data_IF_261369893624
#
_entry.id   IF_261369893624
#
_cell.length_a   1.000
_cell.length_b   1.000
_cell.length_c   1.000
_cell.angle_alpha   90.00
_cell.angle_beta   90.00
_cell.angle_gamma   90.00
#
_symmetry.space_group_name_H-M   'P 1'
#
loop_
_entity.id
_entity.type
_entity.pdbx_description
1 polymer ?
#
# COMPACT_ATOMS: atom_id res chain seq x y z
N UNK A 1 -4.57 -22.16 7.95
CA UNK A 1 -5.51 -23.60 7.25
C UNK A 1 -5.17 -23.41 5.61
N UNK A 2 -5.99 -21.90 4.88
CA UNK A 2 -6.04 -21.54 3.92
C UNK A 2 -4.95 -21.59 3.11
N UNK A 3 -3.68 -21.26 3.59
CA UNK A 3 -2.64 -21.79 3.02
C UNK A 3 -1.43 -22.54 3.33
N UNK A 4 -2.40 -23.52 3.89
CA UNK A 4 -1.52 -24.78 4.14
C UNK A 4 -0.50 -24.76 5.20
N UNK A 5 -0.35 -23.90 5.66
CA UNK A 5 0.51 -23.50 7.05
C UNK A 5 0.53 -24.41 8.15
N UNK A 6 1.57 -24.67 9.07
CA UNK A 6 1.61 -25.72 10.04
C UNK A 6 0.90 -24.68 11.03
N UNK A 7 0.39 -25.44 12.26
CA UNK A 7 -0.02 -24.58 13.36
C UNK A 7 1.11 -23.78 14.35
N UNK A 8 2.15 -24.32 14.15
CA UNK A 8 3.47 -23.88 14.71
C UNK A 8 4.03 -22.76 13.56
N UNK A 9 2.90 -21.66 14.06
CA UNK A 9 3.62 -20.24 13.56
C UNK A 9 3.37 -19.45 14.43
N UNK A 10 3.77 -17.69 14.01
CA UNK A 10 3.50 -16.85 14.48
C UNK A 10 2.71 -15.97 14.02
N UNK A 11 1.19 -15.94 14.44
CA UNK A 11 0.52 -14.53 13.66
C UNK A 11 0.12 -13.18 14.35
N UNK A 12 -0.01 -12.07 14.11
CA UNK A 12 -0.31 -11.00 14.36
C UNK A 12 -1.15 -10.12 13.82
N UNK A 13 -2.07 -9.16 14.11
CA UNK A 13 -2.78 -8.29 13.38
C UNK A 13 -1.92 -7.10 13.14
N UNK A 14 -2.34 -6.07 12.90
CA UNK A 14 -1.38 -4.92 12.91
C UNK A 14 -2.81 -3.49 12.74
N UNK A 15 -2.61 -2.81 13.21
CA UNK A 15 -3.79 -2.00 13.21
C UNK A 15 -3.59 -0.67 12.97
N UNK A 16 -2.40 0.16 12.12
CA UNK A 16 -2.18 1.60 11.67
C UNK A 16 -2.99 1.84 10.59
N UNK A 17 -4.08 1.83 10.78
CA UNK A 17 -4.56 2.03 9.64
C UNK A 17 -4.38 1.78 8.07
N UNK A 18 -4.17 2.37 7.27
CA UNK A 18 -3.23 1.83 6.18
C UNK A 18 -2.18 1.77 5.43
N UNK A 19 -1.21 2.20 6.64
CA UNK A 19 0.18 1.61 6.86
C UNK A 19 0.34 0.30 7.03
N UNK A 20 -0.67 -0.73 7.68
CA UNK A 20 -0.52 -1.77 8.35
C UNK A 20 -0.19 -2.72 7.78
N UNK A 21 -0.33 -2.85 6.29
CA UNK A 21 0.73 -3.70 5.53
C UNK A 21 2.31 -3.50 5.64
N UNK A 22 3.13 -2.29 5.88
CA UNK A 22 4.25 -2.04 5.77
C UNK A 22 4.50 -2.34 6.81
N UNK A 23 4.05 -2.02 8.16
CA UNK A 23 3.98 -2.18 9.87
C UNK A 23 4.25 -3.62 9.61
N UNK A 24 3.50 -4.50 9.16
CA UNK A 24 3.85 -6.16 8.78
C UNK A 24 5.18 -6.87 8.06
N UNK A 25 5.87 -5.85 6.86
CA UNK A 25 6.81 -5.91 6.14
C UNK A 25 8.08 -5.76 7.15
N UNK A 26 7.81 -4.73 7.98
CA UNK A 26 8.73 -4.53 8.84
C UNK A 26 9.35 -5.44 10.12
N UNK A 27 8.21 -5.96 10.59
CA UNK A 27 8.10 -7.00 11.70
C UNK A 27 8.39 -8.18 10.88
N UNK A 28 8.25 -8.37 10.03
CA UNK A 28 8.85 -10.01 9.23
C UNK A 28 10.51 -9.56 8.95
N UNK A 29 10.53 -8.81 7.75
CA UNK A 29 11.69 -8.26 8.03
C UNK A 29 12.94 -8.63 9.44
N UNK A 30 12.73 -8.42 10.70
CA UNK A 30 13.12 -7.79 11.15
C UNK A 30 13.14 -9.17 12.07
N UNK A 31 12.15 -10.29 12.06
CA UNK A 31 12.38 -11.56 12.60
C UNK A 31 12.88 -12.44 11.29
N UNK A 32 12.94 -12.15 10.46
CA UNK A 32 13.83 -13.15 9.19
C UNK A 32 15.34 -12.63 9.52
N UNK A 33 15.84 -11.28 9.62
CA UNK A 33 16.90 -11.18 9.74
C UNK A 33 17.60 -11.54 10.94
N UNK A 34 16.92 -11.96 12.15
CA UNK A 34 16.97 -12.09 13.57
C UNK A 34 17.12 -13.75 13.40
N UNK A 35 16.99 -14.55 12.04
CA UNK A 35 16.74 -16.19 12.06
C UNK A 35 16.13 -16.66 13.23
N UNK A 36 14.87 -15.55 13.14
CA UNK A 36 13.59 -16.15 14.28
C UNK A 36 12.86 -17.40 13.39
N UNK A 37 12.67 -16.76 12.10
CA UNK A 37 11.48 -17.22 10.91
C UNK A 37 12.12 -17.58 9.81
N UNK A 38 12.07 -17.81 9.06
CA UNK A 38 12.73 -18.37 7.69
C UNK A 38 12.25 -17.64 6.21
N UNK A 39 10.38 -17.46 6.87
CA UNK A 39 9.83 -16.98 6.38
C UNK A 39 8.69 -15.56 7.21
N UNK A 40 8.25 -14.50 6.52
CA UNK A 40 7.31 -14.05 6.91
C UNK A 40 6.27 -13.97 5.95
N UNK A 41 4.76 -13.88 6.28
CA UNK A 41 3.97 -13.19 5.32
C UNK A 41 3.85 -12.02 5.47
N UNK A 42 3.80 -10.91 5.18
CA UNK A 42 3.18 -9.50 5.21
C UNK A 42 1.38 -9.28 4.53
N UNK A 43 0.69 -9.30 5.13
CA UNK A 43 -0.51 -8.89 4.42
C UNK A 43 -1.49 -7.80 4.39
N UNK A 44 -1.47 -6.76 3.36
CA UNK A 44 -2.43 -5.69 4.05
C UNK A 44 -3.63 -6.44 3.03
N UNK A 45 -4.85 -5.92 3.31
CA UNK A 45 -6.41 -6.36 2.45
C UNK A 45 -7.17 -5.62 3.78
N UNK A 46 -8.14 -5.07 2.65
CA UNK A 46 -9.14 -4.57 3.54
C UNK A 46 -10.68 -4.30 2.31
N UNK A 47 -11.59 -3.67 3.12
CA UNK A 47 -13.01 -3.47 2.50
C UNK A 47 -13.24 -1.89 3.02
N UNK A 48 -12.46 -0.94 2.68
CA UNK A 48 -12.91 0.15 2.76
C UNK A 48 -14.72 0.80 2.68
N UNK A 49 -15.19 1.70 3.65
CA UNK A 49 -16.47 1.72 4.11
C UNK A 49 -16.55 3.61 4.23
N UNK A 50 -17.78 4.24 3.51
CA UNK A 50 -17.62 5.23 3.86
C UNK A 50 -19.38 5.29 3.82
N UNK A 51 -20.33 6.05 4.75
CA UNK A 51 -21.16 6.84 4.66
C UNK A 51 -22.19 7.37 2.92
N UNK A 52 -23.25 7.21 2.10
CA UNK A 52 -23.82 7.03 1.17
C UNK A 52 -23.44 8.72 1.26
N UNK A 53 -23.22 8.98 -0.22
CA UNK A 53 -22.95 10.26 -0.65
C UNK A 53 -21.81 11.16 -0.02
N UNK A 54 -21.31 10.69 1.04
CA UNK A 54 -19.82 11.08 1.58
C UNK A 54 -18.37 11.05 0.30
N UNK A 55 -17.58 12.12 0.54
CA UNK A 55 -16.49 12.20 -0.40
C UNK A 55 -15.88 10.83 -0.45
N UNK A 56 -15.74 9.80 0.40
CA UNK A 56 -15.00 8.91 0.67
C UNK A 56 -15.28 7.82 -0.17
N UNK A 57 -16.91 7.87 -0.53
CA UNK A 57 -17.65 6.84 -1.39
C UNK A 57 -16.67 6.69 -2.06
N UNK A 58 -16.66 7.75 -2.99
CA UNK A 58 -16.30 7.56 -4.84
C UNK A 58 -14.83 7.17 -4.81
N UNK A 59 -13.83 7.16 -3.94
CA UNK A 59 -12.86 6.33 -3.94
C UNK A 59 -12.54 4.92 -2.81
N UNK A 60 -13.73 4.88 -1.98
CA UNK A 60 -13.87 3.78 -1.74
C UNK A 60 -13.81 2.07 -2.64
N UNK A 61 -12.73 1.80 -1.75
CA UNK A 61 -12.41 -0.22 -2.87
C UNK A 61 -12.35 -0.88 -1.88
N UNK A 62 -12.21 -2.33 -2.70
CA UNK A 62 -11.54 -3.75 -1.67
C UNK A 62 -10.64 -4.07 -2.21
N UNK A 63 -9.56 -4.78 -1.83
CA UNK A 63 -8.44 -5.43 -2.36
C UNK A 63 -7.43 -5.69 -1.38
N UNK A 64 -6.87 -6.73 -1.63
CA UNK A 64 -6.09 -7.38 -0.87
C UNK A 64 -4.22 -7.55 -1.72
N UNK A 65 -3.26 -7.44 -1.11
CA UNK A 65 -1.96 -8.39 -1.73
C UNK A 65 -1.08 -9.05 -0.41
N UNK A 66 -0.21 -9.51 -0.43
CA UNK A 66 0.66 -10.05 0.00
C UNK A 66 2.15 -10.53 -0.47
N UNK A 67 2.89 -10.15 0.54
CA UNK A 67 4.47 -10.66 0.22
C UNK A 67 5.22 -11.71 1.01
N UNK A 68 6.00 -12.61 0.58
CA UNK A 68 6.49 -13.29 1.24
C UNK A 68 7.82 -12.68 1.36
N UNK A 69 8.67 -12.71 2.76
CA UNK A 69 9.46 -11.96 3.15
C UNK A 69 10.48 -12.95 3.44
N UNK A 70 11.53 -12.99 2.95
CA UNK A 70 12.76 -13.75 3.36
C UNK A 70 14.41 -13.45 2.99
N UNK A 71 15.17 -14.39 3.07
CA UNK A 71 16.78 -14.07 2.58
C UNK A 71 17.17 -14.81 1.44
N UNK A 72 16.35 -15.42 1.09
CA UNK A 72 16.77 -16.26 -0.74
C UNK A 72 15.74 -16.13 -1.59
N UNK A 73 16.55 -16.40 -2.61
CA UNK A 73 15.10 -16.48 -4.10
C UNK A 73 14.42 -15.00 -3.78
N UNK A 74 15.50 -13.96 -3.67
CA UNK A 74 14.55 -12.69 -3.56
C UNK A 74 14.38 -11.94 -4.63
N UNK A 75 12.99 -11.32 -4.80
CA UNK A 75 12.65 -10.59 -6.17
C UNK A 75 12.56 -9.03 -6.21
N UNK A 76 12.44 -8.89 -5.33
CA UNK A 76 13.26 -7.61 -4.81
C UNK A 76 13.89 -6.87 -3.38
N UNK A 77 14.61 -6.89 -3.44
CA UNK A 77 15.57 -6.50 -2.40
C UNK A 77 15.39 -5.08 -1.85
N UNK A 78 15.47 -5.40 -0.16
CA UNK A 78 14.79 -4.00 0.35
C UNK A 78 16.35 -3.61 0.77
N UNK A 79 16.55 -2.75 0.25
CA UNK A 79 18.12 -1.89 0.25
C UNK A 79 17.82 -0.80 1.76
N UNK A 80 17.06 -0.43 1.92
CA UNK A 80 16.53 0.59 3.59
C UNK A 80 14.89 0.87 3.41
N UNK A 81 15.13 1.47 4.26
CA UNK A 81 13.43 1.85 5.02
C UNK A 81 13.92 3.16 6.21
N UNK A 82 12.67 4.12 6.45
CA UNK A 82 12.65 5.09 7.35
C UNK A 82 11.04 4.87 7.09
N UNK A 83 10.80 5.66 8.70
CA UNK A 83 9.52 5.66 9.47
C UNK A 83 9.23 7.15 9.33
N UNK A 84 8.40 7.71 9.48
CA UNK A 84 7.90 8.99 10.00
C UNK A 84 6.11 8.75 10.47
N UNK A 85 6.42 9.63 11.96
CA UNK A 85 4.83 9.40 12.98
C UNK A 85 4.76 10.03 13.48
N UNK A 86 3.76 10.70 14.19
CA UNK A 86 3.28 11.61 14.94
C UNK A 86 1.86 11.29 14.98
N UNK A 87 1.27 12.23 16.52
CA UNK A 87 0.11 11.87 17.13
C UNK A 87 -1.06 12.92 15.92
N UNK A 88 -1.49 12.55 15.09
CA UNK A 88 -2.44 13.15 14.16
C UNK A 88 -3.72 13.03 13.64
N UNK A 89 -4.27 12.81 14.65
CA UNK A 89 -5.61 12.24 14.23
C UNK A 89 -6.74 12.84 13.56
N UNK A 90 -6.39 12.24 11.82
CA UNK A 90 -6.79 12.91 10.96
C UNK A 90 -8.31 12.24 10.66
N UNK A 91 -8.61 10.87 10.40
CA UNK A 91 -8.96 9.85 10.32
C UNK A 91 -9.86 9.36 11.49
N UNK A 92 -11.01 8.91 11.81
CA UNK A 92 -11.42 8.02 13.14
C UNK A 92 -12.55 7.16 12.54
N UNK A 93 -12.95 6.46 13.60
CA UNK A 93 -14.16 5.53 13.85
C UNK A 93 -14.74 5.82 15.38
N UNK A 94 -15.83 6.85 15.45
CA UNK A 94 -16.46 6.46 17.21
C UNK A 94 -17.14 5.18 17.34
N UNK A 95 -17.24 5.03 18.77
CA UNK A 95 -18.17 3.53 18.84
C UNK A 95 -19.51 3.32 18.64
N UNK A 96 -20.06 2.64 18.08
CA UNK A 96 -21.83 2.20 17.18
C UNK A 96 -20.86 3.36 15.89
N UNK A 97 -20.65 3.76 15.88
CA UNK A 97 -20.56 4.61 14.25
C UNK A 97 -20.19 3.05 13.03
N UNK A 98 -21.15 3.53 12.76
CA UNK A 98 -21.26 2.50 11.02
C UNK A 98 -20.05 2.72 10.35
N UNK A 99 -19.71 4.17 10.28
CA UNK A 99 -19.00 4.48 9.12
C UNK A 99 -17.55 5.58 10.15
N UNK A 100 -16.30 5.44 9.15
CA UNK A 100 -15.30 6.20 9.65
C UNK A 100 -15.76 7.73 9.13
N UNK A 101 -15.01 8.68 10.05
CA UNK A 101 -15.19 10.42 9.56
C UNK A 101 -13.82 10.96 9.35
N UNK A 102 -13.29 11.87 8.49
CA UNK A 102 -12.32 12.60 8.61
C UNK A 102 -12.29 13.90 8.63
N UNK A 103 -10.85 14.68 8.97
CA UNK A 103 -10.76 15.72 9.32
C UNK A 103 -10.91 16.82 8.38
N UNK A 104 -11.48 16.40 6.67
CA UNK A 104 -11.74 16.91 5.48
C UNK A 104 -10.25 17.73 5.30
N UNK A 105 -9.75 18.84 4.91
CA UNK A 105 -8.62 18.89 4.00
C UNK A 105 -7.31 18.85 4.58
N UNK A 106 -7.64 18.83 6.42
CA UNK A 106 -6.76 18.02 7.36
C UNK A 106 -6.01 16.77 7.48
N UNK A 107 -6.79 15.86 6.46
CA UNK A 107 -6.52 14.51 6.33
C UNK A 107 -5.68 14.30 4.99
N UNK A 108 -5.66 15.59 4.02
CA UNK A 108 -4.90 15.53 2.99
C UNK A 108 -3.43 16.62 3.41
N UNK A 109 -3.87 17.94 3.68
CA UNK A 109 -2.94 18.64 4.15
C UNK A 109 -3.41 19.26 5.98
N UNK A 110 -2.30 19.02 6.73
CA UNK A 110 -0.74 18.15 7.12
C UNK A 110 -0.82 16.39 6.28
N UNK A 111 -1.80 16.09 7.32
CA UNK A 111 -1.90 14.58 7.41
C UNK A 111 -0.68 13.75 6.52
N UNK A 112 -1.39 13.43 5.43
CA UNK A 112 -1.05 12.61 4.80
C UNK A 112 0.37 13.05 3.50
N UNK A 113 0.24 14.61 3.49
CA UNK A 113 1.64 15.17 2.23
C UNK A 113 2.84 14.93 3.48
N UNK A 114 2.55 15.40 4.79
CA UNK A 114 3.73 15.61 5.87
C UNK A 114 4.58 14.74 5.83
N UNK A 115 3.93 13.38 6.61
CA UNK A 115 4.16 12.44 6.63
C UNK A 115 4.64 11.41 5.12
N UNK A 116 4.03 11.04 4.45
CA UNK A 116 4.71 10.99 3.09
C UNK A 116 5.60 11.35 2.85
N UNK A 117 5.61 12.91 2.48
CA UNK A 117 6.87 13.43 2.13
C UNK A 117 8.05 13.75 3.42
N UNK A 118 7.87 13.29 4.58
CA UNK A 118 8.73 13.59 5.53
C UNK A 118 9.72 11.82 5.36
N UNK A 119 8.79 11.04 5.60
CA UNK A 119 9.73 9.34 5.85
C UNK A 119 10.01 8.59 3.78
N UNK A 120 9.51 9.48 2.94
CA UNK A 120 10.26 9.33 1.60
C UNK A 120 11.67 10.21 1.45
N UNK A 121 11.62 11.21 2.27
CA UNK A 121 12.70 12.24 1.78
C UNK A 121 14.38 11.57 2.76
N UNK A 122 13.43 11.42 4.56
CA UNK A 122 14.28 10.57 4.97
C UNK A 122 15.16 9.26 4.70
N UNK A 123 14.77 8.50 3.84
CA UNK A 123 15.31 7.20 2.91
C UNK A 123 16.08 7.37 1.81
N UNK A 124 15.31 8.96 1.62
CA UNK A 124 16.52 9.18 0.15
C UNK A 124 17.44 9.57 0.22
N UNK A 125 17.51 10.40 1.64
CA UNK A 125 18.54 11.16 2.62
C UNK A 125 19.65 9.89 2.89
N UNK A 126 19.40 8.51 3.06
CA UNK A 126 19.51 7.92 4.39
C UNK A 126 20.39 7.38 3.05
N UNK A 127 19.75 6.76 1.46
CA UNK A 127 19.98 6.26 0.73
C UNK A 127 21.44 6.70 -0.52
N UNK A 128 21.20 8.40 0.05
CA UNK A 128 22.19 9.47 -0.97
C UNK A 128 21.30 9.26 -2.84
N UNK A 129 20.01 8.53 -2.66
CA UNK A 129 19.49 8.55 -4.11
C UNK A 129 18.66 9.94 -3.75
N UNK A 130 18.77 10.27 -5.23
CA UNK A 130 17.45 11.47 -5.75
C UNK A 130 16.39 10.60 -6.46
N UNK A 131 15.52 11.32 -7.27
CA UNK A 131 14.06 10.65 -8.08
C UNK A 131 14.63 10.41 -9.24
N UNK A 132 15.34 10.61 -9.75
CA UNK A 132 16.01 10.39 -10.73
C UNK A 132 16.43 8.57 -10.62
N UNK A 133 17.35 8.54 -9.72
CA UNK A 133 17.87 7.10 -9.29
C UNK A 133 17.00 6.05 -9.23
N UNK A 134 15.16 6.40 -9.05
CA UNK A 134 14.10 5.92 -8.82
C UNK A 134 13.40 5.58 -10.67
N UNK A 135 13.39 4.23 -11.12
CA UNK A 135 12.81 3.76 -11.96
C UNK A 135 11.50 4.25 -11.86
N UNK A 136 10.45 3.89 -10.81
CA UNK A 136 9.21 3.72 -10.29
C UNK A 136 9.29 4.36 -8.57
N UNK A 137 8.18 5.23 -8.36
CA UNK A 137 7.12 5.34 -7.18
C UNK A 137 6.28 4.68 -6.84
N UNK A 138 5.82 4.37 -5.40
CA UNK A 138 4.74 3.90 -5.33
C UNK A 138 4.59 4.96 -4.13
N UNK A 139 3.04 5.54 -4.17
CA UNK A 139 2.41 5.84 -2.83
C UNK A 139 1.15 5.62 -2.19
N UNK A 140 1.05 5.50 -1.02
CA UNK A 140 -0.34 5.52 -0.55
C UNK A 140 -1.33 6.23 -1.52
N UNK A 141 -2.59 5.50 -1.61
CA UNK A 141 -3.71 6.08 -2.85
C UNK A 141 -5.13 6.45 -1.55
N UNK A 142 -4.88 7.46 -1.20
CA UNK A 142 -6.40 7.42 -0.82
C UNK A 142 -7.08 8.03 -2.12
N UNK A 143 -6.41 8.56 -3.09
CA UNK A 143 -7.52 8.87 -4.24
C UNK A 143 -6.17 9.23 -5.46
N UNK A 144 -6.78 9.48 -6.79
CA UNK A 144 -6.27 9.46 -7.43
C UNK A 144 -5.45 10.64 -7.82
N UNK A 145 -5.18 11.64 -7.43
CA UNK A 145 -4.81 13.13 -7.23
C UNK A 145 -3.28 13.05 -5.37
N UNK A 146 -3.35 12.48 -4.64
CA UNK A 146 -2.64 12.62 -3.54
C UNK A 146 -1.47 11.80 -4.04
N UNK A 147 -1.25 10.96 -4.46
CA UNK A 147 0.02 9.97 -5.10
C UNK A 147 0.74 10.72 -5.88
N UNK A 148 0.17 11.41 -7.44
CA UNK A 148 0.59 12.43 -8.06
C UNK A 148 1.24 13.56 -7.16
N UNK A 149 0.83 14.59 -6.68
CA UNK A 149 0.94 15.74 -6.05
C UNK A 149 2.27 15.58 -4.79
N UNK A 150 2.02 14.23 -4.50
CA UNK A 150 2.98 13.77 -3.42
C UNK A 150 4.56 13.26 -4.12
N UNK A 151 4.04 12.24 -5.16
CA UNK A 151 5.25 12.18 -6.06
C UNK A 151 5.59 13.67 -6.93
N UNK A 152 5.43 14.71 -7.58
CA UNK A 152 5.75 15.62 -8.33
C UNK A 152 6.65 16.29 -7.16
N UNK A 153 6.14 16.83 -5.82
CA UNK A 153 6.66 17.55 -4.69
C UNK A 153 8.22 16.69 -4.33
N UNK A 154 8.50 15.53 -4.97
CA UNK A 154 9.73 14.76 -4.48
C UNK A 154 10.51 14.48 -5.63
N UNK A 155 10.10 15.16 -6.95
CA UNK A 155 10.64 15.24 -8.28
C UNK A 155 10.74 14.26 -8.93
N UNK A 156 9.42 13.01 -8.85
CA UNK A 156 9.08 11.97 -9.71
C UNK A 156 8.06 12.82 -10.93
N UNK A 157 8.47 11.86 -11.80
CA UNK A 157 7.66 11.98 -13.33
C UNK A 157 6.31 11.12 -13.15
N UNK A 158 5.53 11.55 -13.84
CA UNK A 158 4.16 11.44 -14.07
C UNK A 158 4.93 9.24 -14.52
N UNK A 159 5.02 9.28 -15.79
CA UNK A 159 5.47 7.96 -15.97
C UNK A 159 6.31 6.79 -14.84
N UNK A 160 7.14 6.98 -13.78
CA UNK A 160 7.71 6.52 -12.44
C UNK A 160 6.02 6.17 -11.44
N UNK A 161 5.51 7.13 -12.02
CA UNK A 161 4.15 6.81 -10.59
C UNK A 161 2.83 6.13 -11.45
N UNK A 162 2.78 6.28 -13.01
CA UNK A 162 1.82 5.81 -13.71
C UNK A 162 1.88 4.11 -13.37
N UNK A 163 2.97 2.71 -13.49
CA UNK A 163 2.49 1.65 -12.83
C UNK A 163 1.71 1.20 -11.83
N UNK A 164 1.96 2.16 -10.79
CA UNK A 164 2.03 1.81 -9.37
C UNK A 164 -0.23 2.41 -9.14
N UNK A 165 -0.16 3.12 -10.22
CA UNK A 165 -1.67 4.05 -10.08
C UNK A 165 -2.64 3.62 -9.86
N UNK A 166 -3.22 2.26 -9.00
CA UNK A 166 -4.03 1.46 -9.17
C UNK A 166 -5.28 2.02 -8.18
N UNK A 167 -5.45 3.13 -7.87
CA UNK A 167 -6.63 3.69 -7.33
C UNK A 167 -7.71 4.07 -8.33
N UNK A 168 -7.55 4.19 -9.17
CA UNK A 168 -8.34 4.33 -10.78
C UNK A 168 -9.66 3.37 -11.25
N UNK A 169 -8.72 1.95 -10.74
CA UNK A 169 -9.50 0.46 -10.75
C UNK A 169 -10.09 -0.45 -10.10
N UNK A 170 -9.11 -0.27 -8.35
CA UNK A 170 -9.51 -0.83 -7.59
C UNK A 170 -10.25 -0.02 -6.08
N UNK A 171 -10.18 1.35 -6.56
CA UNK A 171 -10.58 2.56 -5.68
C UNK A 171 -9.30 2.37 -3.99
N UNK A 172 -9.62 3.10 -2.98
CA UNK A 172 -8.85 3.39 -2.05
C UNK A 172 -8.83 1.55 -1.00
N UNK A 173 -8.22 0.95 -0.87
CA UNK A 173 -7.99 -0.52 -0.30
C UNK A 173 -7.05 -0.39 0.80
N UNK A 174 -7.20 1.18 1.46
CA UNK A 174 -6.83 0.94 2.69
C UNK A 174 -5.32 -0.04 3.54
N UNK A 175 -5.25 -0.30 3.72
CA UNK A 175 -3.72 -1.46 4.19
C UNK A 175 -3.28 -2.28 2.70
N UNK A 176 -3.91 -2.27 1.78
CA UNK A 176 -3.47 -3.08 0.72
C UNK A 176 -2.93 -1.71 -0.50
N UNK A 177 -3.23 -0.72 -0.09
CA UNK A 177 -2.89 0.39 -1.21
C UNK A 177 -1.79 0.20 -1.43
N UNK A 178 -0.61 0.57 -1.00
CA UNK A 178 0.55 0.36 -1.46
C UNK A 178 1.13 -0.61 -2.42
N UNK A 179 0.58 -1.85 -0.93
CA UNK A 179 0.96 -3.49 -1.51
C UNK A 179 0.90 -3.32 -2.93
N UNK A 180 -0.65 -3.41 -3.24
CA UNK A 180 -1.01 -3.49 -4.71
C UNK A 180 -0.33 -2.60 -6.24
N UNK A 181 -0.19 -1.37 -5.14
CA UNK A 181 0.78 -0.45 -6.32
C UNK A 181 2.34 -1.12 -6.48
N UNK A 182 2.94 -1.63 -5.36
CA UNK A 182 3.90 -2.37 -5.12
C UNK A 182 4.19 -3.75 -6.23
N UNK A 183 3.18 -3.93 -5.98
CA UNK A 183 2.64 -5.51 -6.90
C UNK A 183 2.55 -5.00 -8.53
N UNK A 184 1.78 -4.23 -9.09
CA UNK A 184 1.56 -3.77 -9.86
C UNK A 184 2.63 -3.00 -10.43
N UNK A 185 4.08 -2.56 -9.76
CA UNK A 185 4.98 -1.95 -10.78
C UNK A 185 6.15 -3.06 -10.81
N UNK A 186 6.08 -4.08 -9.90
CA UNK A 186 6.59 -5.35 -9.87
C UNK A 186 6.68 -6.53 -11.29
N UNK A 187 4.93 -6.34 -11.41
CA UNK A 187 4.72 -6.65 -12.58
C UNK A 187 5.47 -5.93 -14.16
N UNK A 188 6.07 -4.93 -14.09
CA UNK A 188 6.61 -4.01 -15.01
C UNK A 188 8.20 -3.97 -14.83
N UNK A 189 8.65 -4.10 -13.62
CA UNK A 189 10.15 -3.29 -13.88
C UNK A 189 10.78 -4.72 -13.80
N UNK A 190 12.16 -4.10 -14.37
CA UNK A 190 13.20 -4.89 -15.02
C UNK A 190 14.39 -5.26 -14.03
N UNK A 191 14.86 -5.97 -14.06
CA UNK A 191 16.01 -6.73 -12.67
C UNK A 191 17.53 -5.23 -13.16
N UNK A 192 17.78 -4.99 -11.49
CA UNK A 192 18.37 -3.80 -11.17
C UNK A 192 17.92 -2.58 -11.17
N UNK A 193 16.50 -2.50 -11.32
CA UNK A 193 15.39 -1.28 -11.34
C UNK A 193 15.45 -0.76 -9.83
N UNK A 194 15.12 0.11 -9.13
CA UNK A 194 15.06 0.23 -8.19
C UNK A 194 13.46 1.46 -8.09
N UNK A 195 12.65 0.97 -6.83
CA UNK A 195 11.40 1.10 -6.37
C UNK A 195 11.43 1.91 -5.04
N UNK A 196 10.90 3.53 -5.23
CA UNK A 196 10.42 3.87 -4.17
C UNK A 196 8.86 3.31 -3.66
N UNK A 197 8.33 2.75 -2.38
CA UNK A 197 7.60 3.04 -1.67
C UNK A 197 6.87 3.14 -1.31
N UNK A 198 6.18 4.36 -0.41
CA UNK A 198 5.71 5.11 0.76
C UNK A 198 4.41 4.71 1.24
N UNK A 199 4.41 4.31 2.36
CA UNK A 199 2.77 4.14 2.70
C UNK A 199 2.36 5.07 3.41
N UNK A 200 0.94 5.20 4.22
CA UNK A 200 0.74 6.28 4.81
C UNK A 200 -0.46 5.72 5.58
N UNK A 201 -0.52 5.93 6.96
CA UNK A 201 -1.45 5.21 8.07
C UNK A 201 -2.23 6.78 8.65
N UNK A 202 -3.44 6.95 8.28
CA UNK A 202 -4.12 7.97 9.36
C UNK A 202 -3.67 7.51 10.64
N UNK A 203 -3.60 8.60 11.57
CA UNK A 203 -3.60 8.92 13.32
C UNK A 203 -1.82 9.16 13.63
N UNK A 204 -1.03 9.90 12.66
CA UNK A 204 -0.51 9.02 11.51
C UNK A 204 0.96 8.82 11.30
N UNK A 205 1.35 8.11 10.22
CA UNK A 205 2.80 7.84 10.39
C UNK A 205 2.61 7.37 8.67
N UNK A 206 3.61 7.11 8.00
CA UNK A 206 4.30 6.40 7.11
C UNK A 206 5.61 5.76 7.23
N UNK A 207 5.52 4.54 6.15
CA UNK A 207 7.37 3.98 5.97
C UNK A 207 7.01 4.33 4.69
N UNK A 208 8.30 3.96 4.59
CA UNK A 208 8.96 4.47 3.14
C UNK A 208 10.42 3.57 3.02
N UNK A 209 10.52 3.09 1.47
CA UNK A 209 10.84 1.68 1.72
C UNK A 209 11.53 1.42 0.36
N UNK A 210 12.69 1.47 0.00
CA UNK A 210 13.98 1.44 -0.95
C UNK A 210 14.08 -0.01 -1.88
N UNK A 211 13.24 -0.17 -2.67
CA UNK A 211 13.57 -1.87 -3.45
C UNK A 211 14.27 -2.12 -4.63
N UNK A 212 15.06 -3.18 -4.73
CA UNK A 212 15.97 -3.07 -5.95
C UNK A 212 15.52 -4.53 -6.36
N UNK A 213 14.99 -4.11 -7.31
CA UNK A 213 14.39 -5.56 -8.41
C UNK A 213 15.93 -6.50 -9.13
N UNK A 214 15.47 -7.94 -8.38
CA UNK A 214 16.71 -8.86 -8.82
C UNK A 214 16.31 -9.78 -10.35
N UNK A 215 16.99 -10.33 -10.81
CA UNK A 215 16.86 -11.39 -11.43
C UNK A 215 15.55 -12.31 -11.47
N UNK A 216 15.68 -12.61 -10.42
CA UNK A 216 14.16 -13.58 -10.00
C UNK A 216 13.14 -13.37 -9.83
N UNK A 217 12.56 -11.91 -10.66
CA UNK A 217 11.25 -11.12 -10.66
C UNK A 217 10.92 -12.17 -12.28
N UNK A 218 12.23 -12.31 -12.78
CA UNK A 218 11.32 -13.00 -14.46
C UNK A 218 10.71 -14.58 -14.37
N UNK A 219 11.18 -15.40 -13.23
CA UNK A 219 10.25 -16.36 -13.08
C UNK A 219 9.30 -16.36 -11.84
N UNK A 220 9.22 -15.52 -11.22
CA UNK A 220 7.78 -14.77 -10.82
C UNK A 220 6.93 -14.84 -11.94
N UNK A 221 7.18 -13.80 -12.82
CA UNK A 221 5.97 -13.46 -14.13
C UNK A 221 6.09 -14.70 -14.40
N UNK A 222 6.20 -15.88 -14.82
CA UNK A 222 6.44 -16.62 -15.35
C UNK A 222 5.37 -17.70 -15.20
N UNK A 223 5.31 -17.91 -13.48
CA UNK A 223 4.46 -18.79 -12.77
C UNK A 223 3.29 -17.84 -11.88
N UNK A 224 3.29 -16.53 -12.11
CA UNK A 224 2.33 -16.23 -10.82
C UNK A 224 0.92 -15.19 -11.99
N UNK A 225 0.02 -15.03 -11.13
CA UNK A 225 -0.98 -14.08 -11.96
C UNK A 225 -0.60 -12.80 -11.67
N UNK A 226 -0.81 -11.75 -12.79
CA UNK A 226 -0.20 -10.42 -12.47
C UNK A 226 -1.75 -9.69 -12.59
N UNK A 227 -1.15 -8.44 -11.88
CA UNK A 227 -2.19 -7.43 -11.37
C UNK A 227 -3.57 -7.05 -12.35
N UNK A 228 -2.60 -6.81 -13.49
CA UNK A 228 -4.02 -6.88 -15.06
C UNK A 228 -4.97 -8.04 -15.08
N UNK A 229 -4.74 -8.83 -14.78
CA UNK A 229 -5.59 -9.94 -14.77
C UNK A 229 -6.70 -10.19 -14.45
N UNK A 230 -6.46 -9.80 -12.89
CA UNK A 230 -7.62 -8.52 -11.86
C UNK A 230 -8.71 -8.26 -12.69
N UNK A 231 -8.39 -6.85 -13.09
CA UNK A 231 -8.72 -6.15 -14.17
C UNK A 231 -9.88 -6.27 -14.90
N UNK A 232 -9.38 -7.52 -15.85
CA UNK A 232 -9.65 -7.95 -16.77
C UNK A 232 -11.18 -8.52 -16.38
N UNK A 233 -11.65 -8.91 -14.95
CA UNK A 233 -12.47 -10.08 -14.35
C UNK A 233 -13.51 -8.74 -13.78
N UNK A 234 -13.34 -7.72 -13.83
CA UNK A 234 -14.47 -6.80 -13.48
C UNK A 234 -15.72 -6.52 -13.96
N UNK A 235 -17.02 -6.19 -12.91
CA UNK A 235 -18.42 -6.42 -13.69
C UNK A 235 -19.22 -4.72 -13.05
N UNK A 236 -19.26 -3.96 -14.03
CA UNK A 236 -20.06 -2.51 -13.38
C UNK A 236 -21.10 -3.08 -12.82
N UNK A 237 -21.31 -1.98 -12.11
CA UNK A 237 -23.03 -2.05 -11.49
C UNK A 237 -23.22 -0.56 -11.69
N UNK A 238 -24.59 -0.52 -11.58
CA UNK A 238 -25.34 0.58 -11.46
C UNK A 238 -24.92 1.19 -9.56
N UNK A 239 -24.97 2.39 -9.28
CA UNK A 239 -25.21 2.86 -7.77
C UNK A 239 -26.24 1.83 -6.99
N UNK A 240 -27.31 2.07 -7.31
CA UNK A 240 -28.63 1.06 -6.50
C UNK A 240 -27.95 -0.33 -6.28
N UNK A 241 -27.89 -1.08 -7.14
CA UNK A 241 -27.04 -2.33 -6.82
C UNK A 241 -25.54 -2.03 -6.16
N UNK A 242 -24.96 -1.29 -6.11
CA UNK A 242 -23.88 -1.36 -5.62
C UNK A 242 -24.07 -1.19 -3.95
N UNK A 243 -25.18 -0.15 -3.82
CA UNK A 243 -25.61 0.48 -2.50
C UNK A 243 -26.59 -1.11 -2.05
N UNK A 244 -27.19 -1.72 -2.51
CA UNK A 244 -27.88 -2.88 -1.91
C UNK A 244 -26.81 -3.33 -1.22
N UNK A 245 -25.94 -3.88 -2.40
CA UNK A 245 -24.83 -4.95 -1.80
C UNK A 245 -24.05 -4.83 -0.69
N UNK A 246 -23.49 -3.19 -0.41
CA UNK A 246 -23.01 -2.72 0.30
C UNK A 246 -24.05 -2.78 1.69
N UNK A 247 -25.22 -3.28 1.54
CA UNK A 247 -26.15 -2.50 2.79
C UNK A 247 -26.46 -1.02 3.27
N UNK A 248 -25.95 -0.24 2.40
CA UNK A 248 -26.31 1.18 2.57
C UNK A 248 -27.72 1.52 2.22
N UNK A 249 -28.59 0.60 1.18
CA UNK A 249 -29.68 0.96 1.44
C UNK A 249 -30.55 -0.56 2.28
N UNK A 250 -31.73 -0.01 3.40
CA UNK A 250 -32.77 -0.82 3.79
C UNK A 250 -33.94 -1.22 2.31
N UNK A 251 -33.70 -2.86 2.01
CA UNK A 251 -35.38 -3.23 1.93
C UNK A 251 -36.76 -2.76 2.68
#
# INVERSE_FOLDING_TARGET
AAIGASHLITAADFEFACKAGTAAIQTSMGLVALNKIRYGLAIGADVSQSSPGDALEFSAGAGGAAFVIGSSKIVAEIEDYASFTTDTPDFWRRDLQKYPAHSGRFTGEPAYFRHTLAASKEVMEKTGLKAADFHFAVFHQPNGKFPLKAGKSLGFSYEQLKPGLMVTHFGNTYSASSLIGLAATLDQAAPGQRILMTSFGSGAGSDAFVFRVTEQIEELRARGPRVDGFLLAKKYLNYAAYAKHQRKIRM
#
